data_IF_451291971710
#
_entry.id   IF_451291971710
#
_cell.length_a   1.000
_cell.length_b   1.000
_cell.length_c   1.000
_cell.angle_alpha   90.00
_cell.angle_beta   90.00
_cell.angle_gamma   90.00
#
_symmetry.space_group_name_H-M   'P 1'
#
loop_
_entity.id
_entity.type
_entity.pdbx_description
1 polymer ?
#
# COMPACT_ATOMS: atom_id res chain seq x y z
N UNK A 1 10.37 23.29 10.92
CA UNK A 1 8.81 23.37 10.77
C UNK A 1 8.59 24.11 9.18
N UNK A 2 8.38 22.51 8.51
CA UNK A 2 7.66 22.29 7.19
C UNK A 2 6.52 22.18 6.94
N UNK A 3 6.17 23.09 6.51
CA UNK A 3 4.37 22.75 5.67
C UNK A 3 4.49 21.79 4.89
N UNK A 4 3.54 20.75 5.51
CA UNK A 4 3.23 19.36 4.24
C UNK A 4 1.56 19.69 4.93
N UNK A 5 0.62 20.62 5.03
CA UNK A 5 -0.37 20.71 4.87
C UNK A 5 -1.10 20.93 3.24
N UNK A 6 -1.51 19.98 2.78
CA UNK A 6 -2.10 19.70 1.51
C UNK A 6 -3.77 20.29 1.83
N UNK A 7 -3.80 21.31 1.27
CA UNK A 7 -4.93 22.15 1.46
C UNK A 7 -5.61 21.46 0.66
N UNK A 8 -7.07 20.96 0.88
CA UNK A 8 -7.72 20.28 0.23
C UNK A 8 -8.83 21.07 -1.23
N UNK A 9 -8.56 22.89 -1.24
CA UNK A 9 -9.36 22.65 -2.70
C UNK A 9 -8.20 22.74 -3.89
N UNK A 10 -7.27 22.79 -4.31
CA UNK A 10 -6.37 22.59 -5.72
C UNK A 10 -5.75 21.82 -5.90
N UNK A 11 -6.28 21.01 -4.78
CA UNK A 11 -5.11 19.73 -5.03
C UNK A 11 -5.93 18.21 -6.22
N UNK A 12 -7.17 18.35 -5.80
CA UNK A 12 -8.32 17.78 -6.71
C UNK A 12 -8.07 17.30 -8.15
N UNK A 13 -7.82 18.42 -8.92
CA UNK A 13 -7.61 18.80 -10.23
C UNK A 13 -6.04 18.00 -10.87
N UNK A 14 -5.29 18.39 -10.03
CA UNK A 14 -3.80 18.14 -10.29
C UNK A 14 -3.25 16.63 -10.23
N UNK A 15 -4.16 16.33 -9.02
CA UNK A 15 -3.93 14.81 -8.63
C UNK A 15 -4.53 13.86 -9.53
N UNK A 16 -5.93 14.36 -10.06
CA UNK A 16 -6.77 13.49 -11.04
C UNK A 16 -6.12 13.57 -12.40
N UNK A 17 -5.14 14.06 -12.48
CA UNK A 17 -4.56 14.21 -13.91
C UNK A 17 -3.06 13.13 -13.76
N UNK A 18 -2.97 13.30 -12.56
CA UNK A 18 -1.24 12.22 -12.13
C UNK A 18 -2.17 11.21 -11.93
N UNK A 19 -2.93 10.63 -11.14
CA UNK A 19 -3.88 9.92 -10.90
C UNK A 19 -3.71 8.61 -12.32
N UNK A 20 -4.54 9.40 -13.53
CA UNK A 20 -4.50 8.71 -14.70
C UNK A 20 -2.78 8.19 -15.03
N UNK A 21 -2.07 9.36 -15.14
CA UNK A 21 -0.91 9.07 -15.93
C UNK A 21 -0.07 7.92 -14.46
N UNK A 22 0.14 7.99 -13.58
CA UNK A 22 0.14 7.15 -12.85
C UNK A 22 -0.16 5.87 -12.76
N UNK A 23 -1.76 5.22 -12.77
CA UNK A 23 -2.57 4.22 -13.17
C UNK A 23 -1.98 3.59 -14.33
N UNK A 24 -1.82 4.55 -15.75
CA UNK A 24 -0.90 3.63 -17.40
C UNK A 24 0.28 3.35 -17.01
N UNK A 25 1.01 4.36 -16.25
CA UNK A 25 2.22 3.96 -15.66
C UNK A 25 2.50 2.66 -15.06
N UNK A 26 1.78 2.54 -14.26
CA UNK A 26 1.91 1.26 -13.32
C UNK A 26 1.32 -0.02 -13.87
N UNK A 27 0.51 -0.32 -14.55
CA UNK A 27 -0.22 -0.85 -15.77
C UNK A 27 1.02 -1.47 -16.92
N UNK A 28 1.17 -0.40 -16.91
CA UNK A 28 2.01 -0.82 -18.10
C UNK A 28 3.87 -1.11 -18.42
N UNK A 29 3.98 -1.02 -16.78
CA UNK A 29 5.47 -1.68 -16.37
C UNK A 29 5.50 -2.98 -15.19
N UNK A 30 4.01 -3.55 -15.87
CA UNK A 30 4.41 -5.32 -14.86
C UNK A 30 4.45 -4.97 -13.29
N UNK A 31 3.88 -3.75 -12.88
CA UNK A 31 4.65 -4.10 -11.48
C UNK A 31 3.20 -5.05 -10.48
N UNK A 32 2.11 -5.17 -11.56
CA UNK A 32 1.07 -6.03 -10.92
C UNK A 32 1.49 -7.43 -10.78
N UNK A 33 1.95 -8.10 -11.93
CA UNK A 33 2.69 -9.07 -12.03
C UNK A 33 3.82 -9.56 -11.29
N UNK A 34 4.62 -8.31 -11.11
CA UNK A 34 5.66 -8.42 -9.84
C UNK A 34 5.17 -8.77 -8.20
N UNK A 35 3.94 -8.00 -8.03
CA UNK A 35 3.18 -8.69 -6.77
C UNK A 35 2.77 -10.08 -6.96
N UNK A 36 1.63 -10.29 -8.38
CA UNK A 36 1.28 -11.49 -8.65
C UNK A 36 2.40 -12.37 -8.09
N UNK A 37 3.54 -12.59 -8.82
CA UNK A 37 5.00 -13.71 -8.42
C UNK A 37 5.42 -13.59 -6.75
N UNK A 38 5.57 -12.30 -6.12
CA UNK A 38 5.94 -12.19 -5.02
C UNK A 38 5.09 -12.90 -3.87
N UNK A 39 4.01 -12.63 -4.07
CA UNK A 39 2.84 -13.42 -3.01
C UNK A 39 2.62 -15.37 -3.63
N UNK A 40 2.68 -15.49 -4.77
CA UNK A 40 3.00 -16.69 -4.65
C UNK A 40 4.10 -17.41 -4.42
N UNK A 41 5.38 -16.68 -4.40
CA UNK A 41 6.38 -17.09 -3.70
C UNK A 41 6.58 -16.91 -2.24
N UNK A 42 6.14 -15.65 -1.75
CA UNK A 42 6.02 -15.89 -0.61
C UNK A 42 4.81 -15.41 0.10
N UNK A 43 4.22 -16.55 0.92
CA UNK A 43 3.08 -16.45 1.51
C UNK A 43 2.97 -15.70 2.57
N UNK A 44 1.75 -14.87 2.43
CA UNK A 44 1.38 -13.86 3.24
C UNK A 44 0.39 -14.66 4.73
N UNK A 45 1.08 -14.10 5.80
CA UNK A 45 0.69 -14.81 7.29
C UNK A 45 -0.79 -14.57 7.45
N UNK A 46 -1.69 -15.26 6.95
CA UNK A 46 -3.19 -14.76 6.69
C UNK A 46 -3.95 -16.18 7.33
N UNK A 47 -5.14 -16.05 7.61
CA UNK A 47 -5.78 -17.31 7.83
C UNK A 47 -7.30 -17.19 6.93
N UNK A 48 -7.64 -18.26 7.02
CA UNK A 48 -9.64 -17.71 6.62
C UNK A 48 -10.11 -16.91 7.43
N UNK A 49 -10.79 -16.25 6.73
CA UNK A 49 -11.51 -14.98 7.62
C UNK A 49 -11.28 -13.92 8.31
N UNK A 50 -9.70 -13.68 8.23
CA UNK A 50 -8.80 -12.93 8.55
C UNK A 50 -8.99 -10.91 7.82
N UNK A 51 -8.74 -10.47 8.83
CA UNK A 51 -9.48 -8.98 8.36
C UNK A 51 -7.88 -7.92 7.73
N UNK A 52 -8.15 -7.66 6.80
CA UNK A 52 -7.17 -7.44 6.30
C UNK A 52 -7.32 -5.84 5.34
N UNK A 53 -6.41 -5.33 5.54
CA UNK A 53 -6.21 -3.86 5.19
C UNK A 53 -5.41 -3.07 4.26
N UNK A 54 -5.74 -2.75 3.19
CA UNK A 54 -5.43 -2.16 2.03
C UNK A 54 -5.00 -0.53 2.70
N UNK A 55 -4.39 -0.40 2.73
CA UNK A 55 -4.34 1.25 3.80
C UNK A 55 -3.26 1.86 2.41
N UNK A 56 -4.02 3.09 1.43
CA UNK A 56 -3.82 4.02 0.50
C UNK A 56 -3.36 3.00 -1.14
N UNK A 57 -4.85 2.12 -0.97
CA UNK A 57 -5.24 1.01 -2.31
C UNK A 57 -4.69 1.88 -3.76
N UNK A 58 -4.74 3.13 -3.64
CA UNK A 58 -4.93 3.77 -4.70
C UNK A 58 -5.82 3.33 -6.18
N UNK A 59 -5.18 3.06 -7.17
CA UNK A 59 -6.19 2.55 -8.24
C UNK A 59 -6.13 0.59 -7.66
N UNK A 60 -5.69 0.11 -7.06
CA UNK A 60 -6.05 -1.19 -6.69
C UNK A 60 -5.14 -1.91 -6.86
N UNK A 61 -4.29 -1.38 -7.61
CA UNK A 61 -3.16 -2.85 -8.04
C UNK A 61 -2.67 -3.69 -6.95
N UNK A 62 -2.21 -3.18 -5.78
CA UNK A 62 -2.15 -4.58 -4.61
C UNK A 62 -3.72 -4.71 -4.28
N UNK A 63 -4.53 -4.20 -4.20
CA UNK A 63 -5.58 -5.01 -3.43
C UNK A 63 -5.99 -5.82 -4.59
N UNK A 64 -5.72 -5.75 -5.67
CA UNK A 64 -6.04 -6.90 -6.91
C UNK A 64 -5.21 -7.83 -6.90
N UNK A 65 -3.44 -7.77 -6.55
CA UNK A 65 -2.64 -8.93 -6.25
C UNK A 65 -3.42 -9.57 -5.11
N UNK A 66 -3.66 -9.07 -4.27
CA UNK A 66 -4.18 -9.62 -3.35
C UNK A 66 -5.08 -10.53 -3.33
N UNK A 67 -5.90 -9.98 -4.17
CA UNK A 67 -7.23 -11.19 -3.90
C UNK A 67 -7.10 -12.13 -5.36
N UNK A 68 -5.62 -12.05 -6.05
CA UNK A 68 -5.13 -13.28 -7.15
C UNK A 68 -4.82 -14.53 -6.53
N UNK A 69 -3.93 -13.84 -5.54
CA UNK A 69 -2.91 -14.70 -4.49
C UNK A 69 -3.69 -15.15 -3.48
N UNK A 70 -4.60 -14.85 -2.73
CA UNK A 70 -4.98 -15.13 -1.50
C UNK A 70 -5.84 -16.62 -1.79
N UNK A 71 -5.53 -17.61 -1.41
CA UNK A 71 -6.10 -19.06 -1.68
C UNK A 71 -7.43 -19.30 -0.63
N UNK A 72 -8.05 -18.58 -0.05
CA UNK A 72 -9.48 -18.72 1.08
C UNK A 72 -9.65 -17.29 1.07
N UNK A 73 -11.34 -17.41 1.51
CA UNK A 73 -11.69 -15.53 1.85
C UNK A 73 -11.22 -14.91 2.90
N UNK A 74 -11.03 -13.43 2.91
CA UNK A 74 -10.51 -12.97 4.13
C UNK A 74 -11.27 -11.59 4.01
N UNK A 75 -11.73 -10.69 4.83
CA UNK A 75 -12.55 -9.35 5.03
C UNK A 75 -11.53 -8.91 4.60
N UNK A 76 -11.17 -8.39 3.72
CA UNK A 76 -10.40 -7.60 2.89
C UNK A 76 -11.29 -5.99 2.47
N UNK A 77 -10.31 -5.35 3.45
CA UNK A 77 -10.98 -3.66 3.32
C UNK A 77 -10.01 -2.88 2.42
N UNK A 78 -9.83 -2.01 1.40
CA UNK A 78 -9.24 -0.82 0.73
C UNK A 78 -9.60 0.23 1.11
N UNK A 79 -8.85 0.87 1.21
CA UNK A 79 -9.08 2.32 1.49
C UNK A 79 -8.10 3.24 1.08
N UNK A 80 -8.12 4.98 0.30
CA UNK A 80 -7.45 5.91 -0.14
C UNK A 80 -7.90 7.07 0.47
N UNK A 81 -7.44 8.28 0.42
CA UNK A 81 -8.16 9.42 0.32
C UNK A 81 -8.29 9.75 -0.53
N UNK A 82 -8.33 9.83 -1.87
CA UNK A 82 -8.47 9.81 -3.32
C UNK A 82 -10.11 9.47 -3.65
N UNK A 83 -10.91 9.61 -3.27
CA UNK A 83 -12.32 9.31 -4.27
C UNK A 83 -12.02 8.79 -5.68
N UNK A 84 -11.64 9.77 -6.41
CA UNK A 84 -11.21 9.49 -8.16
C UNK A 84 -10.94 7.52 -8.26
N UNK A 85 -9.38 7.58 -7.20
CA UNK A 85 -8.65 6.33 -7.22
C UNK A 85 -9.27 5.30 -6.55
N UNK A 86 -9.96 5.90 -6.29
CA UNK A 86 -10.92 4.57 -5.32
C UNK A 86 -12.33 3.95 -6.07
N UNK A 87 -13.03 4.79 -6.75
CA UNK A 87 -13.81 5.00 -8.10
C UNK A 87 -12.95 4.22 -9.60
N UNK A 88 -11.96 4.22 -9.17
CA UNK A 88 -11.05 3.25 -10.92
C UNK A 88 -10.50 2.13 -9.76
N UNK A 89 -9.99 1.18 -8.88
CA UNK A 89 -9.85 0.42 -8.11
C UNK A 89 -11.18 -0.70 -7.99
N UNK A 90 -12.62 0.20 -7.45
CA UNK A 90 -13.54 -0.07 -7.54
C UNK A 90 -14.31 -1.09 -8.88
N UNK A 91 -13.94 0.40 -9.94
CA UNK A 91 -14.27 -0.63 -11.32
C UNK A 91 -13.10 -2.04 -11.71
N UNK A 92 -12.05 -2.00 -11.52
CA UNK A 92 -11.01 -2.82 -11.59
C UNK A 92 -11.60 -4.27 -10.99
N UNK A 93 -11.24 -3.89 -9.29
CA UNK A 93 -12.18 -5.28 -8.51
C UNK A 93 -13.04 -5.95 -9.50
N UNK A 94 -14.35 -5.29 -9.74
CA UNK A 94 -15.48 -5.90 -10.37
C UNK A 94 -15.45 -6.25 -11.76
N UNK A 95 -14.46 -5.72 -12.51
CA UNK A 95 -14.14 -6.44 -13.06
C UNK A 95 -12.94 -7.76 -13.45
N UNK A 96 -12.66 -7.69 -12.56
CA UNK A 96 -12.07 -9.16 -12.47
C UNK A 96 -12.98 -10.23 -11.63
N UNK A 97 -13.37 -11.09 -12.54
CA UNK A 97 -13.86 -12.26 -12.84
C UNK A 97 -13.42 -13.40 -11.69
N UNK A 98 -12.47 -13.80 -11.18
CA UNK A 98 -11.76 -14.55 -10.76
C UNK A 98 -12.37 -14.72 -9.52
N UNK A 99 -12.64 -14.10 -8.55
CA UNK A 99 -12.82 -13.04 -7.38
C UNK A 99 -13.78 -13.16 -6.61
N UNK A 100 -15.31 -13.31 -7.58
CA UNK A 100 -16.11 -12.13 -7.52
C UNK A 100 -16.91 -13.20 -5.72
N UNK A 101 -16.85 -14.14 -5.17
CA UNK A 101 -17.26 -14.74 -4.09
C UNK A 101 -16.07 -13.83 -2.87
N UNK A 102 -15.15 -13.41 -2.99
CA UNK A 102 -14.61 -12.09 -2.52
C UNK A 102 -14.82 -10.76 -2.33
N UNK A 103 -15.57 -10.28 -1.26
CA UNK A 103 -16.14 -8.54 -1.45
C UNK A 103 -15.26 -7.85 -0.82
N UNK A 104 -14.90 -6.69 -1.25
CA UNK A 104 -13.85 -6.18 -0.56
C UNK A 104 -14.85 -4.61 -0.75
N UNK A 105 -14.00 -4.28 0.60
CA UNK A 105 -14.80 -3.16 1.44
C UNK A 105 -14.08 -1.79 1.29
N UNK A 106 -14.51 -1.04 0.63
CA UNK A 106 -14.13 0.55 -0.08
C UNK A 106 -14.23 1.67 1.36
N UNK A 107 -13.20 2.37 1.49
CA UNK A 107 -13.28 3.16 2.30
C UNK A 107 -12.20 4.56 2.13
N UNK A 108 -13.44 5.59 2.10
CA UNK A 108 -12.16 6.81 2.12
C UNK A 108 -12.06 6.93 3.24
N UNK A 109 -10.57 7.49 3.60
CA UNK A 109 -9.86 8.14 4.76
C UNK A 109 -8.43 7.97 4.63
N UNK A 110 -7.81 9.26 5.48
CA UNK A 110 -6.77 9.29 5.83
C UNK A 110 -5.95 8.41 6.43
N UNK A 111 -5.06 8.17 5.82
CA UNK A 111 -3.82 7.03 6.92
C UNK A 111 -2.97 7.57 7.95
N UNK A 112 -3.15 8.63 8.45
CA UNK A 112 -3.04 9.46 9.40
C UNK A 112 -4.02 9.19 10.62
N UNK A 113 -5.41 9.04 10.35
CA UNK A 113 -6.34 9.02 11.08
C UNK A 113 -7.57 8.20 10.65
N UNK A 114 -7.20 6.70 10.84
CA UNK A 114 -8.17 5.75 10.35
C UNK A 114 -9.06 5.59 11.40
N UNK A 115 -10.21 5.32 10.22
CA UNK A 115 -11.87 5.57 10.85
C UNK A 115 -12.51 4.06 11.71
N UNK A 116 -10.79 3.41 11.80
CA UNK A 116 -11.22 1.77 13.05
C UNK A 116 -10.94 2.20 13.97
N UNK A 117 -11.24 1.11 14.82
CA UNK A 117 -10.65 0.72 16.35
C UNK A 117 -9.36 0.17 16.53
N UNK A 118 -8.98 0.30 17.32
CA UNK A 118 -7.09 -0.45 17.80
C UNK A 118 -7.49 -1.70 17.37
N UNK A 119 -6.79 -2.39 17.21
CA UNK A 119 -6.54 -3.66 16.44
C UNK A 119 -7.47 -4.36 15.88
N UNK A 120 -8.31 -3.48 15.15
CA UNK A 120 -8.85 -3.96 14.42
C UNK A 120 -8.84 -5.01 13.01
N UNK A 121 -7.01 -4.92 12.75
CA UNK A 121 -7.09 -5.82 10.96
C UNK A 121 -5.19 -6.66 11.70
N UNK A 122 -5.73 -8.13 11.12
CA UNK A 122 -5.00 -9.29 11.29
C UNK A 122 -3.49 -8.54 10.26
N UNK A 123 -3.89 -8.59 8.93
CA UNK A 123 -2.72 -7.40 8.23
C UNK A 123 -3.05 -6.44 7.68
N UNK A 124 -1.98 -5.36 7.53
CA UNK A 124 -1.93 -4.34 6.88
C UNK A 124 -0.88 -4.45 6.13
N UNK A 125 -1.26 -3.83 4.62
CA UNK A 125 -0.58 -3.64 3.30
C UNK A 125 -0.64 -2.34 2.61
N UNK A 126 0.66 -1.83 3.03
CA UNK A 126 0.37 -0.50 2.21
C UNK A 126 1.70 -0.23 1.20
N UNK A 127 1.64 0.58 0.08
CA UNK A 127 2.48 0.69 -1.13
C UNK A 127 2.41 1.92 -1.49
N UNK A 128 3.70 2.56 -1.21
CA UNK A 128 3.88 3.96 -1.76
C UNK A 128 2.85 5.03 -0.90
N UNK A 129 2.75 5.05 0.01
CA UNK A 129 1.98 6.08 0.62
C UNK A 129 2.50 6.97 1.80
N UNK A 130 3.26 6.03 2.95
CA UNK A 130 4.17 6.60 3.93
C UNK A 130 5.18 7.70 3.07
N UNK A 131 5.14 7.49 1.89
CA UNK A 131 6.01 8.73 1.27
C UNK A 131 5.21 9.89 1.64
N UNK A 132 4.62 10.40 1.12
CA UNK A 132 3.57 11.07 1.32
C UNK A 132 3.10 11.98 2.42
N UNK A 133 3.13 11.23 3.75
CA UNK A 133 2.78 11.72 5.35
C UNK A 133 4.39 11.67 6.04
N UNK A 134 4.22 12.07 7.44
CA UNK A 134 5.38 12.14 8.32
C UNK A 134 5.17 10.64 8.32
N UNK A 135 6.48 9.93 8.33
CA UNK A 135 6.99 8.23 8.88
C UNK A 135 6.01 7.88 10.03
N UNK A 136 7.00 8.57 10.93
CA UNK A 136 5.92 7.96 12.80
C UNK A 136 5.00 8.13 13.02
N UNK A 137 4.41 9.15 12.50
CA UNK A 137 2.50 9.37 12.24
C UNK A 137 1.89 8.07 11.87
N UNK A 138 2.20 7.55 10.55
CA UNK A 138 2.13 7.03 9.51
C UNK A 138 2.30 5.30 10.64
N UNK A 139 3.55 5.44 10.60
CA UNK A 139 3.81 3.92 11.17
C UNK A 139 2.88 3.49 12.53
N UNK A 140 2.79 4.69 13.65
CA UNK A 140 1.84 4.60 14.51
C UNK A 140 0.48 4.34 14.48
N UNK A 141 -0.13 5.02 13.72
CA UNK A 141 -1.59 4.53 13.58
C UNK A 141 -1.77 3.19 12.51
N UNK A 142 -1.03 2.94 12.16
CA UNK A 142 -0.87 1.48 11.06
C UNK A 142 -0.77 0.16 12.41
N UNK A 143 0.15 0.98 13.36
CA UNK A 143 0.84 -0.04 14.53
C UNK A 143 -0.96 -0.45 15.05
N UNK A 144 -1.69 1.23 15.42
CA UNK A 144 -2.48 1.07 16.27
C UNK A 144 -4.08 0.22 15.60
N UNK A 145 -4.32 0.16 14.08
CA UNK A 145 -4.82 -0.32 13.97
C UNK A 145 -4.68 -1.92 13.83
N UNK A 146 -3.42 -2.45 13.62
CA UNK A 146 -2.79 -3.79 13.63
C UNK A 146 -3.30 -4.75 14.76
N UNK A 147 -3.65 -6.01 14.74
CA UNK A 147 -3.94 -6.64 16.10
C UNK A 147 -2.11 -6.94 16.73
N UNK A 148 -2.75 -7.45 18.16
CA UNK A 148 -1.17 -7.86 18.54
C UNK A 148 -0.79 -9.10 18.09
N UNK A 149 0.27 -9.26 17.45
CA UNK A 149 0.94 -10.65 16.61
C UNK A 149 0.64 -10.25 15.42
N UNK A 150 -0.52 -9.43 14.70
CA UNK A 150 -0.46 -9.22 13.76
C UNK A 150 0.86 -9.06 12.50
N UNK A 151 0.18 -8.39 11.28
CA UNK A 151 1.29 -8.01 10.75
C UNK A 151 0.99 -7.11 9.79
N UNK A 152 2.23 -6.44 9.53
CA UNK A 152 2.32 -5.13 8.33
C UNK A 152 3.21 -5.58 7.49
N UNK A 153 2.90 -5.73 6.13
CA UNK A 153 3.87 -5.71 4.50
C UNK A 153 3.94 -4.18 3.94
N UNK A 154 4.46 -3.74 4.26
CA UNK A 154 5.28 -2.41 4.09
C UNK A 154 5.98 -2.67 2.47
N UNK A 155 5.51 -1.72 1.52
CA UNK A 155 6.51 -1.88 0.08
C UNK A 155 6.98 -0.50 0.12
N UNK A 156 8.16 -0.10 0.30
CA UNK A 156 8.54 1.42 0.65
C UNK A 156 8.81 1.49 -0.85
N UNK A 157 9.04 2.87 -1.12
CA UNK A 157 10.24 2.98 -2.71
C UNK A 157 11.36 3.19 -1.72
N UNK A 158 12.57 2.74 -2.19
CA UNK A 158 14.07 2.76 -2.34
C UNK A 158 14.59 4.08 -3.32
N UNK A 159 15.43 4.69 -2.64
CA UNK A 159 16.37 5.42 -3.49
C UNK A 159 17.02 4.88 -4.77
N UNK A 160 16.56 5.39 -6.02
CA UNK A 160 17.18 4.48 -7.46
C UNK A 160 16.63 6.11 -8.04
N UNK A 161 17.29 5.92 -9.79
CA UNK A 161 17.41 7.02 -10.78
C UNK A 161 15.83 6.99 -11.33
N UNK A 162 14.86 5.77 -11.08
CA UNK A 162 13.54 5.66 -11.49
C UNK A 162 12.88 6.38 -10.03
N UNK A 163 13.15 5.81 -9.14
CA UNK A 163 12.32 7.26 -7.54
C UNK A 163 12.54 8.16 -7.81
N UNK A 164 14.18 8.62 -8.21
CA UNK A 164 14.15 10.12 -8.07
C UNK A 164 13.06 10.94 -9.48
N UNK A 165 13.17 10.29 -10.11
CA UNK A 165 12.15 10.84 -12.10
C UNK A 165 10.69 11.04 -10.98
N UNK A 166 10.27 9.52 -10.51
CA UNK A 166 8.82 9.48 -9.87
C UNK A 166 8.79 10.78 -9.08
N UNK A 167 9.60 11.04 -7.78
CA UNK A 167 9.55 12.19 -7.11
C UNK A 167 9.52 13.65 -7.74
N UNK A 168 10.12 13.71 -8.70
CA UNK A 168 9.96 15.14 -9.25
C UNK A 168 8.57 15.05 -10.10
N UNK A 169 7.98 13.98 -10.25
CA UNK A 169 6.69 13.79 -11.15
C UNK A 169 5.26 13.90 -10.34
N UNK A 170 5.72 13.29 -9.49
CA UNK A 170 4.83 12.68 -8.27
C UNK A 170 4.52 13.82 -7.14
N UNK A 171 5.61 14.23 -6.78
CA UNK A 171 5.64 15.34 -5.59
C UNK A 171 6.06 14.66 -4.03
N UNK A 172 6.23 13.15 -4.26
CA UNK A 172 6.60 12.84 -2.95
C UNK A 172 8.20 12.69 -2.53
N UNK A 173 8.61 11.97 -1.46
CA UNK A 173 9.78 12.04 -0.87
C UNK A 173 10.37 10.44 -0.26
N UNK A 174 10.65 9.97 -0.93
CA UNK A 174 11.09 8.27 -0.85
C UNK A 174 12.18 8.29 0.86
N UNK A 175 11.81 8.17 1.50
CA UNK A 175 12.60 7.84 3.22
C UNK A 175 13.59 6.93 2.63
N UNK A 176 15.02 7.16 3.46
CA UNK A 176 16.44 6.03 3.41
C UNK A 176 15.65 4.89 3.61
N UNK A 177 16.46 3.79 3.48
CA UNK A 177 15.92 2.27 4.97
C UNK A 177 16.34 2.06 6.00
N UNK A 178 17.20 3.24 6.18
CA UNK A 178 17.70 3.44 7.74
C UNK A 178 16.53 3.91 8.61
N UNK A 179 15.98 5.27 7.90
CA UNK A 179 14.97 5.55 8.59
C UNK A 179 13.39 5.06 8.48
N UNK A 180 12.88 4.27 7.63
CA UNK A 180 11.84 3.39 7.49
C UNK A 180 12.02 2.39 8.33
N UNK A 181 13.77 1.59 8.80
CA UNK A 181 14.12 0.76 9.57
C UNK A 181 13.91 1.36 11.43
N UNK A 182 14.50 2.31 11.30
CA UNK A 182 14.13 3.12 12.28
C UNK A 182 12.78 3.26 13.22
N UNK A 183 11.96 3.71 12.44
CA UNK A 183 11.12 4.49 12.78
C UNK A 183 9.68 3.01 12.72
N UNK A 184 10.09 2.52 11.88
CA UNK A 184 9.20 0.60 11.83
C UNK A 184 9.61 0.26 13.17
N UNK A 185 10.98 0.25 13.51
CA UNK A 185 11.36 -0.46 14.51
C UNK A 185 10.87 -0.29 16.02
N UNK A 186 10.26 0.78 16.24
CA UNK A 186 9.33 0.74 17.43
C UNK A 186 8.41 0.42 17.39
N UNK A 187 7.30 -0.22 16.02
CA UNK A 187 6.42 -1.52 16.48
C UNK A 187 6.25 -2.60 16.08
N UNK A 188 7.45 -2.77 15.33
CA UNK A 188 7.51 -3.82 14.98
C UNK A 188 8.16 -4.58 14.13
N UNK A 189 8.78 -5.90 14.71
CA UNK A 189 9.96 -6.96 14.36
C UNK A 189 9.98 -7.47 12.62
N UNK A 190 10.85 -7.05 11.78
CA UNK A 190 10.76 -7.37 10.71
C UNK A 190 11.10 -8.49 10.44
N UNK A 191 10.25 -9.16 9.99
CA UNK A 191 10.17 -10.99 9.45
C UNK A 191 10.89 -11.56 8.35
N UNK A 192 10.53 -10.77 6.84
CA UNK A 192 11.20 -10.89 6.08
C UNK A 192 11.34 -9.41 5.92
N UNK A 193 12.56 -9.62 4.20
CA UNK A 193 12.61 -8.60 3.65
C UNK A 193 13.31 -9.28 2.28
N UNK A 194 12.22 -8.44 1.41
CA UNK A 194 12.02 -8.91 -0.32
C UNK A 194 12.70 -7.84 -1.27
N UNK A 195 13.67 -7.83 -2.02
CA UNK A 195 14.10 -7.05 -3.17
C UNK A 195 13.26 -7.41 -4.83
N UNK A 196 12.41 -7.10 -4.87
CA UNK A 196 12.19 -6.78 -6.47
C UNK A 196 13.49 -7.15 -7.54
N UNK A 197 12.97 -7.57 -8.29
CA UNK A 197 14.70 -7.95 -9.02
C UNK A 197 13.65 -7.07 -10.50
N UNK A 198 15.00 -6.51 -11.12
CA UNK A 198 14.82 -5.46 -12.11
C UNK A 198 14.29 -5.73 -13.48
N UNK A 199 12.94 -6.61 -13.31
CA UNK A 199 12.49 -6.99 -14.67
C UNK A 199 11.33 -6.13 -15.01
N UNK A 200 10.96 -5.42 -14.53
CA UNK A 200 10.22 -4.14 -14.14
C UNK A 200 10.04 -2.74 -13.45
N UNK A 201 10.72 -1.77 -13.91
CA UNK A 201 11.29 -0.17 -13.58
C UNK A 201 10.59 -0.39 -12.14
N UNK A 202 9.29 -0.39 -12.09
CA UNK A 202 8.94 0.08 -10.47
C UNK A 202 8.90 -1.09 -9.82
N UNK A 203 9.01 -2.25 -9.70
CA UNK A 203 8.45 -2.87 -8.88
C UNK A 203 10.12 -3.00 -8.11
N UNK A 204 11.18 -2.77 -9.30
CA UNK A 204 12.52 -3.08 -9.12
C UNK A 204 13.11 -1.84 -8.11
N UNK A 205 12.27 -0.78 -8.16
CA UNK A 205 11.96 0.86 -7.50
C UNK A 205 11.44 0.36 -5.98
N UNK A 206 11.24 -0.54 -5.32
CA UNK A 206 10.49 -1.22 -4.45
C UNK A 206 11.07 -2.44 -3.88
N UNK A 207 10.64 -2.52 -1.92
CA UNK A 207 10.93 -3.37 -1.32
C UNK A 207 9.81 -4.09 -0.88
N UNK A 208 10.00 -5.14 -0.50
CA UNK A 208 8.52 -5.81 0.04
C UNK A 208 9.09 -5.98 1.80
N UNK A 209 8.86 -5.48 2.52
CA UNK A 209 9.27 -5.75 4.15
C UNK A 209 8.04 -6.53 5.10
N UNK A 210 8.11 -7.55 5.10
CA UNK A 210 6.87 -8.29 6.10
C UNK A 210 7.35 -7.85 7.71
N UNK A 211 6.57 -7.11 8.78
CA UNK A 211 7.16 -7.00 10.03
C UNK A 211 6.07 -7.08 10.83
N UNK A 212 5.89 -8.01 12.19
CA UNK A 212 5.06 -8.29 12.90
C UNK A 212 5.07 -7.50 14.20
N UNK A 213 3.99 -7.19 14.38
CA UNK A 213 3.81 -6.11 15.51
C UNK A 213 3.80 -6.63 16.79
N UNK A 214 4.24 -5.91 17.59
CA UNK A 214 5.34 -6.22 19.03
C UNK A 214 4.56 -5.93 19.86
#
# INVERSE_FOLDING_TARGET
MSEYVLTETKTGSFYDRIVRLYDLTFKLNGYGRSLDQYFEEHPLPVFQGARVLDAGCGTGTLTLALLRTLQFPVKLTALDLSASSMATAKKYVNKDHDHRDQKVHFAQANILSLPFADESFDLVVTSGVLEYVALDEGFTELARVISRGGHLLHLPMRPSPVTTLLELLFRFKAHSPDQVSETSGQHFQVVSHYRFPPLHAIAWSKTAVLAQKV
#
